data_IF_294472938217
#
_entry.id   IF_294472938217
#
_cell.length_a   1.000
_cell.length_b   1.000
_cell.length_c   1.000
_cell.angle_alpha   90.00
_cell.angle_beta   90.00
_cell.angle_gamma   90.00
#
_symmetry.space_group_name_H-M   'P 1'
#
loop_
_entity.id
_entity.type
_entity.pdbx_description
1 polymer ?
#
# COMPACT_ATOMS: atom_id res chain seq x y z
N UNK A 1 -0.08 -13.25 2.44
CA UNK A 1 -0.02 -11.89 1.65
C UNK A 1 -0.94 -10.72 2.21
N UNK A 2 -0.84 -9.44 1.81
CA UNK A 2 -1.49 -8.64 1.56
C UNK A 2 -3.47 -8.95 0.89
N UNK A 3 -3.43 -9.40 0.24
CA UNK A 3 -4.42 -10.25 -0.57
C UNK A 3 -5.36 -10.95 0.56
N UNK A 4 -4.44 -12.30 1.46
CA UNK A 4 -4.96 -12.79 2.10
C UNK A 4 -5.47 -11.98 3.10
N UNK A 5 -4.81 -10.74 3.63
CA UNK A 5 -5.46 -10.13 4.45
C UNK A 5 -6.83 -9.06 4.16
N UNK A 6 -6.59 -8.69 3.14
CA UNK A 6 -8.01 -7.98 2.52
C UNK A 6 -8.81 -9.18 2.17
N UNK A 7 -9.34 -10.06 2.01
CA UNK A 7 -10.27 -11.18 1.48
C UNK A 7 -10.42 -12.38 2.67
N UNK A 8 -9.49 -12.37 3.22
CA UNK A 8 -9.18 -13.90 4.34
C UNK A 8 -8.84 -14.79 3.16
N UNK A 9 -8.35 -16.23 3.72
CA UNK A 9 -8.07 -17.17 3.12
C UNK A 9 -8.13 -18.67 3.59
N UNK A 10 -7.49 -19.92 2.97
CA UNK A 10 -7.49 -21.00 3.90
C UNK A 10 -6.11 -21.27 3.53
N UNK A 11 -5.31 -21.62 4.26
CA UNK A 11 -3.57 -22.04 3.95
C UNK A 11 -3.67 -23.70 5.53
N UNK A 12 -3.45 -24.39 4.04
CA UNK A 12 -2.61 -25.59 4.57
C UNK A 12 -1.24 -25.60 4.97
N UNK A 13 -1.28 -25.54 6.18
CA UNK A 13 0.32 -26.16 6.88
C UNK A 13 0.54 -26.91 7.27
N UNK A 14 1.37 -28.08 7.13
CA UNK A 14 1.93 -29.37 7.53
C UNK A 14 2.76 -29.17 9.29
N UNK A 15 2.77 -30.36 9.85
CA UNK A 15 3.06 -30.05 11.12
C UNK A 15 4.08 -30.43 11.18
N UNK A 16 5.40 -30.79 12.32
CA UNK A 16 6.12 -31.27 12.57
C UNK A 16 5.78 -32.96 12.32
N UNK A 17 4.88 -33.37 13.01
CA UNK A 17 4.47 -34.80 12.77
C UNK A 17 4.27 -34.97 11.52
N UNK A 18 4.09 -34.54 10.38
CA UNK A 18 3.89 -34.93 9.13
C UNK A 18 2.50 -34.57 8.91
N UNK A 19 1.78 -34.05 9.94
CA UNK A 19 -0.20 -34.15 9.61
C UNK A 19 -0.31 -32.83 9.42
N UNK A 20 -1.38 -32.79 8.19
CA UNK A 20 -1.52 -31.56 7.31
C UNK A 20 -3.07 -30.70 8.74
N UNK A 21 -2.81 -29.60 8.48
CA UNK A 21 -3.97 -29.07 9.22
C UNK A 21 -4.65 -27.77 8.57
N UNK A 22 -5.74 -27.33 8.02
CA UNK A 22 -6.48 -26.46 7.19
C UNK A 22 -6.88 -25.23 7.97
N UNK A 23 -5.72 -24.08 8.08
CA UNK A 23 -6.49 -23.35 8.99
C UNK A 23 -7.20 -21.67 8.08
N UNK A 24 -8.09 -21.55 8.74
CA UNK A 24 -9.18 -20.21 8.24
C UNK A 24 -8.40 -19.01 8.80
N UNK A 25 -8.09 -18.11 7.69
CA UNK A 25 -7.32 -16.96 7.86
C UNK A 25 -8.49 -15.89 7.92
N UNK A 26 -8.48 -15.48 8.70
CA UNK A 26 -10.52 -14.11 8.28
C UNK A 26 -9.25 -12.71 7.85
N UNK A 27 -10.15 -12.30 7.13
CA UNK A 27 -9.78 -10.80 6.78
C UNK A 27 -9.84 -9.62 7.77
N UNK A 28 -9.01 -9.19 7.08
CA UNK A 28 -8.29 -7.71 8.50
C UNK A 28 -7.58 -8.57 9.14
N UNK A 29 -6.49 -9.55 9.25
CA UNK A 29 -5.56 -10.27 10.26
C UNK A 29 -4.65 -9.16 9.74
N UNK A 30 -3.62 -9.15 10.92
CA UNK A 30 -2.39 -8.38 11.32
C UNK A 30 -1.07 -9.02 11.54
N UNK A 31 0.32 -8.37 11.29
CA UNK A 31 1.20 -9.39 11.72
C UNK A 31 1.30 -9.68 13.23
N UNK A 32 0.99 -10.76 13.98
CA UNK A 32 1.41 -10.91 15.45
C UNK A 32 0.18 -11.60 15.84
N UNK A 33 -1.10 -11.75 14.76
CA UNK A 33 -2.27 -12.23 15.32
C UNK A 33 -2.50 -13.51 15.56
N UNK A 34 -3.02 -13.94 16.73
CA UNK A 34 -2.87 -15.69 16.90
C UNK A 34 -4.09 -16.24 16.77
N UNK A 35 -4.13 -17.48 15.58
CA UNK A 35 -5.26 -17.79 15.20
C UNK A 35 -5.37 -19.57 16.07
N UNK A 36 -6.31 -19.49 17.19
CA UNK A 36 -6.51 -20.77 17.55
C UNK A 36 -7.10 -22.18 16.36
N UNK A 37 -6.70 -23.60 16.59
CA UNK A 37 -7.28 -24.14 16.15
C UNK A 37 -7.41 -25.16 17.23
N UNK A 38 -8.88 -25.18 17.05
CA UNK A 38 -8.80 -26.50 18.55
C UNK A 38 -8.61 -27.57 17.90
N UNK A 39 -7.82 -28.63 18.70
CA UNK A 39 -7.29 -30.09 18.93
C UNK A 39 -6.41 -30.14 18.09
N UNK A 40 -6.04 -29.50 17.82
CA UNK A 40 -5.06 -29.79 16.54
C UNK A 40 -3.45 -29.40 16.99
N UNK A 41 -3.19 -29.33 18.31
CA UNK A 41 -2.09 -29.77 18.90
C UNK A 41 -1.01 -30.37 19.17
N UNK A 42 -0.58 -30.67 20.74
CA UNK A 42 0.10 -31.67 20.98
C UNK A 42 -0.63 -32.97 21.61
N UNK A 43 -0.32 -34.42 21.61
CA UNK A 43 -1.55 -35.04 22.29
C UNK A 43 -1.17 -34.79 23.69
N UNK A 44 -2.45 -35.05 24.70
CA UNK A 44 -2.36 -34.93 25.97
C UNK A 44 -0.99 -36.02 26.29
N UNK A 45 -0.48 -36.15 27.71
CA UNK A 45 -0.04 -36.63 28.37
C UNK A 45 -0.77 -37.73 29.26
N UNK A 46 -0.38 -39.09 28.63
CA UNK A 46 -0.91 -40.42 29.27
C UNK A 46 -2.53 -40.74 28.29
N UNK A 47 -2.52 -40.25 27.14
CA UNK A 47 -3.59 -40.09 26.12
C UNK A 47 -5.02 -39.39 26.23
N UNK A 48 -4.39 -38.61 26.95
CA UNK A 48 -5.22 -37.30 27.29
C UNK A 48 -5.85 -36.67 25.91
N UNK A 49 -7.04 -35.44 25.89
CA UNK A 49 -6.99 -34.79 24.93
C UNK A 49 -6.01 -33.92 24.06
N UNK A 50 -6.15 -34.12 22.79
CA UNK A 50 -5.20 -33.17 21.96
C UNK A 50 -5.33 -31.34 22.17
N UNK A 51 -4.33 -30.91 22.81
CA UNK A 51 -4.28 -29.48 23.10
C UNK A 51 -4.41 -28.60 21.82
N UNK A 52 -4.42 -27.57 21.49
CA UNK A 52 -4.97 -26.54 20.78
C UNK A 52 -3.25 -26.33 19.63
N UNK A 53 -3.27 -26.17 18.82
CA UNK A 53 -2.79 -25.16 17.89
C UNK A 53 -2.83 -24.05 17.47
N UNK A 54 -1.68 -23.12 17.96
CA UNK A 54 -1.55 -21.79 17.91
C UNK A 54 -0.73 -21.56 16.50
N UNK A 55 -1.03 -20.85 15.87
CA UNK A 55 -0.64 -19.82 14.41
C UNK A 55 -0.05 -18.47 14.70
N UNK A 56 0.49 -18.20 14.87
CA UNK A 56 1.42 -16.91 14.51
C UNK A 56 1.16 -16.15 12.75
N UNK A 57 0.50 -15.37 12.61
CA UNK A 57 0.65 -14.79 11.43
C UNK A 57 1.77 -13.35 10.90
N UNK A 58 2.32 -13.71 10.04
CA UNK A 58 3.10 -12.80 9.81
C UNK A 58 2.99 -12.50 8.41
N UNK A 59 2.82 -11.32 8.15
CA UNK A 59 2.93 -10.82 6.63
C UNK A 59 4.11 -10.42 5.95
N UNK A 60 3.92 -10.78 4.36
CA UNK A 60 4.92 -10.68 3.43
C UNK A 60 4.90 -8.91 3.22
N UNK A 61 6.10 -8.50 2.95
CA UNK A 61 6.02 -6.96 2.81
C UNK A 61 5.16 -7.64 1.03
N UNK A 62 4.60 -5.91 0.73
CA UNK A 62 3.98 -5.92 -0.73
C UNK A 62 5.29 -5.44 -1.47
N UNK A 63 4.75 -5.63 -3.12
CA UNK A 63 5.85 -4.72 -3.96
C UNK A 63 6.11 -3.62 -4.00
N UNK A 64 4.05 -3.02 -4.39
CA UNK A 64 3.99 -1.75 -3.71
C UNK A 64 2.78 -0.72 -3.30
N UNK A 65 2.40 -1.65 -2.00
CA UNK A 65 1.95 -1.08 -0.99
C UNK A 65 2.18 -1.17 -0.18
N UNK A 66 2.10 0.22 0.88
CA UNK A 66 2.46 -0.24 2.14
C UNK A 66 1.28 0.00 3.65
N UNK A 67 1.46 -0.78 4.26
CA UNK A 67 0.12 -0.87 5.10
C UNK A 67 0.33 0.18 6.19
N UNK A 68 -0.47 0.64 6.74
CA UNK A 68 -0.65 1.44 8.19
C UNK A 68 -2.17 1.13 8.88
N UNK A 69 -2.20 0.39 9.51
CA UNK A 69 -3.35 -0.25 10.36
C UNK A 69 -4.49 -1.01 9.57
N UNK A 70 -5.53 -0.02 8.65
CA UNK A 70 -6.60 -0.61 8.08
C UNK A 70 -6.19 0.07 6.62
N UNK A 71 -5.21 0.90 6.52
CA UNK A 71 -4.99 2.09 4.58
C UNK A 71 -4.08 1.20 4.69
N UNK A 72 -3.77 1.57 3.41
CA UNK A 72 -3.01 1.09 2.50
C UNK A 72 -2.39 2.27 1.73
N UNK A 73 -1.34 2.28 1.27
CA UNK A 73 -0.25 3.47 0.59
C UNK A 73 0.61 2.81 -0.80
N UNK A 74 -0.23 3.76 -2.03
CA UNK A 74 0.57 3.17 -3.32
C UNK A 74 1.36 4.39 -3.15
N UNK A 75 2.74 4.71 -4.02
CA UNK A 75 3.92 5.31 -4.09
C UNK A 75 3.25 5.78 -5.54
N UNK A 76 3.20 6.86 -6.35
CA UNK A 76 2.44 6.71 -7.64
C UNK A 76 3.93 8.46 -8.18
N UNK A 77 4.75 6.94 -9.41
CA UNK A 77 4.94 8.02 -10.15
C UNK A 77 4.72 8.96 -11.37
N UNK A 78 5.00 10.30 -11.23
CA UNK A 78 4.32 11.13 -12.58
C UNK A 78 5.34 11.86 -12.88
N UNK A 79 5.34 11.75 -14.05
CA UNK A 79 6.08 12.87 -14.90
C UNK A 79 5.99 14.45 -14.17
N UNK A 80 6.74 14.79 -14.60
CA UNK A 80 6.33 16.36 -14.29
C UNK A 80 5.90 17.08 -15.37
N UNK A 81 4.82 16.02 -16.57
CA UNK A 81 4.12 17.04 -17.70
C UNK A 81 2.74 16.79 -17.24
N UNK A 82 2.60 15.31 -16.54
CA UNK A 82 0.95 14.96 -15.66
C UNK A 82 0.75 15.14 -14.54
N UNK A 83 1.61 16.23 -13.93
CA UNK A 83 1.62 16.48 -12.58
C UNK A 83 1.21 17.77 -12.99
N UNK A 84 1.62 18.67 -13.53
CA UNK A 84 1.42 20.06 -14.32
C UNK A 84 0.12 20.13 -15.00
N UNK A 85 -0.24 19.55 -16.12
CA UNK A 85 -1.03 19.32 -17.01
C UNK A 85 -2.26 18.47 -16.17
N UNK A 86 -2.62 17.64 -14.86
CA UNK A 86 -3.18 16.93 -14.90
C UNK A 86 -3.34 15.94 -15.61
N UNK A 87 -3.59 14.16 -15.22
CA UNK A 87 -3.74 12.92 -16.36
C UNK A 87 -5.07 12.26 -15.03
N UNK A 88 -5.16 11.50 -16.29
CA UNK A 88 -6.00 10.01 -15.50
C UNK A 88 -5.28 8.57 -15.89
N UNK A 89 -4.98 8.43 -14.82
CA UNK A 89 -4.50 6.55 -14.83
C UNK A 89 -4.89 5.74 -14.19
N UNK A 90 -4.99 4.54 -14.62
CA UNK A 90 -5.65 3.31 -13.77
C UNK A 90 -4.29 2.86 -12.68
N UNK A 91 -4.71 2.32 -11.95
CA UNK A 91 -3.47 1.95 -10.61
C UNK A 91 -4.05 1.11 -10.11
N UNK A 92 -3.43 -0.06 -9.51
CA UNK A 92 -4.12 -1.19 -8.84
C UNK A 92 -4.75 -0.64 -7.11
N UNK A 93 -6.06 -1.74 -6.85
CA UNK A 93 -6.24 -1.21 -5.58
C UNK A 93 -6.39 -2.96 -5.27
N UNK A 94 -6.41 -3.31 -3.63
CA UNK A 94 -7.00 -4.42 -3.18
C UNK A 94 -8.25 -5.12 -3.66
N UNK A 95 -8.87 -4.35 -4.95
CA UNK A 95 -10.14 -5.21 -5.38
C UNK A 95 -9.70 -5.32 -6.98
N UNK A 96 -8.90 -4.85 -7.37
CA UNK A 96 -8.33 -5.19 -8.69
C UNK A 96 -8.04 -3.76 -9.43
N UNK A 97 -8.08 -3.04 -10.41
CA UNK A 97 -7.94 -1.97 -11.20
C UNK A 97 -9.03 -0.79 -11.18
N UNK A 98 -8.72 0.33 -10.49
CA UNK A 98 -9.72 1.46 -10.95
C UNK A 98 -8.74 2.56 -11.83
N UNK A 99 -9.53 3.50 -12.11
CA UNK A 99 -9.32 4.50 -12.66
C UNK A 99 -8.87 5.97 -11.55
N UNK A 100 -8.10 6.67 -11.19
CA UNK A 100 -7.66 7.57 -10.70
C UNK A 100 -7.49 9.19 -11.90
N UNK A 101 -7.83 10.21 -11.42
CA UNK A 101 -7.90 11.13 -11.85
C UNK A 101 -6.80 12.32 -11.18
N UNK A 102 -6.10 12.64 -11.84
CA UNK A 102 -4.91 13.70 -11.09
C UNK A 102 -4.95 14.71 -11.32
N UNK A 103 -5.30 15.80 -10.43
CA UNK A 103 -5.84 17.44 -10.57
C UNK A 103 -4.53 17.67 -11.51
N UNK A 104 -4.29 18.65 -12.06
CA UNK A 104 -3.31 20.00 -12.80
C UNK A 104 -2.76 20.29 -11.22
N UNK A 105 -1.70 20.64 -11.30
CA UNK A 105 -0.53 21.42 -10.38
C UNK A 105 -0.59 20.66 -9.14
N UNK A 106 -0.65 19.25 -8.92
CA UNK A 106 -0.63 18.36 -8.12
C UNK A 106 0.70 18.48 -7.42
N UNK A 107 1.06 18.91 -5.78
CA UNK A 107 2.58 18.81 -5.46
C UNK A 107 3.08 17.15 -5.41
N UNK A 108 4.32 17.21 -5.40
CA UNK A 108 5.18 16.13 -5.21
C UNK A 108 4.82 15.73 -3.17
N UNK A 109 4.52 14.28 -2.87
CA UNK A 109 3.81 13.63 -1.54
C UNK A 109 2.69 14.08 -1.65
N UNK A 110 1.77 14.81 -2.52
CA UNK A 110 0.27 15.32 -2.01
C UNK A 110 -0.65 13.86 -2.33
N UNK A 111 -1.34 13.81 -1.46
CA UNK A 111 -2.13 12.12 -1.28
C UNK A 111 -3.04 12.27 -1.62
N UNK A 112 -3.74 11.57 -2.77
CA UNK A 112 -5.49 11.80 -3.32
C UNK A 112 -6.14 10.18 -2.68
N UNK A 113 -6.79 10.48 -1.79
CA UNK A 113 -7.30 9.48 -1.09
C UNK A 113 -8.62 8.78 -1.76
N UNK A 114 -8.56 7.25 -1.52
CA UNK A 114 -9.53 6.16 -2.44
C UNK A 114 -10.38 5.88 -1.36
N UNK A 115 -11.54 5.72 -0.84
CA UNK A 115 -12.41 5.50 0.22
C UNK A 115 -12.55 4.16 0.48
N UNK A 116 -12.15 3.69 1.15
CA UNK A 116 -13.10 1.88 1.03
C UNK A 116 -12.40 1.15 0.41
N UNK A 117 -11.29 1.58 -0.12
CA UNK A 117 -9.85 0.80 -0.74
C UNK A 117 -8.98 0.06 0.00
N UNK A 118 -8.60 0.72 1.49
CA UNK A 118 -7.83 -0.18 2.13
C UNK A 118 -8.10 -1.92 2.84
N UNK A 119 -7.81 -2.10 3.62
CA UNK A 119 -8.03 -3.25 4.24
C UNK A 119 -9.28 -3.40 5.51
N UNK A 120 -10.02 -4.35 5.27
CA UNK A 120 -11.15 -4.43 6.11
C UNK A 120 -10.84 -4.42 7.47
N UNK A 121 -11.59 -4.13 8.39
CA UNK A 121 -11.22 -4.21 10.18
C UNK A 121 -11.45 -5.08 10.31
N UNK A 122 -10.75 -6.08 11.26
CA UNK A 122 -11.03 -7.26 12.38
C UNK A 122 -12.12 -7.89 13.07
N UNK A 123 -12.91 -6.72 13.06
CA UNK A 123 -14.02 -6.83 13.48
C UNK A 123 -15.06 -5.77 13.24
N UNK A 124 -15.11 -6.16 11.69
CA UNK A 124 -16.49 -5.89 10.88
C UNK A 124 -16.54 -4.30 10.70
N UNK A 125 -15.78 -3.34 11.49
CA UNK A 125 -16.09 -2.00 11.63
C UNK A 125 -15.65 -1.19 10.60
N UNK A 126 -15.82 -1.86 9.06
CA UNK A 126 -15.42 -0.77 7.85
C UNK A 126 -14.58 -1.35 7.00
N UNK A 127 -13.72 -0.55 6.22
CA UNK A 127 -12.64 -0.69 5.48
C UNK A 127 -11.81 0.00 5.88
N UNK A 128 -10.56 0.52 5.55
CA UNK A 128 -10.05 1.73 5.31
C UNK A 128 -9.69 1.99 3.99
N UNK A 129 -8.66 3.06 3.77
CA UNK A 129 -8.44 3.39 2.54
C UNK A 129 -7.11 3.55 2.15
N UNK A 130 -7.40 3.74 0.41
CA UNK A 130 -6.08 3.57 -0.36
C UNK A 130 -5.38 5.39 -0.03
N UNK A 131 -4.41 5.37 0.15
CA UNK A 131 -3.94 6.72 -0.26
C UNK A 131 -3.02 6.27 -1.34
N UNK A 132 -3.09 7.12 -2.33
CA UNK A 132 -2.21 7.29 -3.51
C UNK A 132 -1.24 8.82 -2.99
N UNK A 133 0.20 8.38 -2.97
CA UNK A 133 0.84 9.42 -3.25
C UNK A 133 2.23 9.58 -4.11
N UNK A 134 1.74 10.75 -4.61
CA UNK A 134 2.76 11.61 -5.47
C UNK A 134 4.05 11.66 -5.38
N UNK A 135 4.59 11.28 -6.57
CA UNK A 135 5.95 11.14 -6.22
C UNK A 135 6.08 12.10 -7.79
N UNK A 136 6.71 13.17 -8.01
CA UNK A 136 7.33 13.79 -9.25
C UNK A 136 8.46 13.37 -9.82
N UNK A 137 8.89 12.51 -11.02
CA UNK A 137 10.17 11.92 -11.16
C UNK A 137 10.51 13.05 -12.12
N UNK A 138 11.38 13.50 -12.37
CA UNK A 138 11.72 14.46 -13.15
C UNK A 138 12.72 13.33 -14.54
N UNK A 139 12.34 14.04 -15.90
CA UNK A 139 13.31 13.18 -16.75
C UNK A 139 14.95 13.27 -16.58
N UNK A 140 16.02 12.17 -16.66
CA UNK A 140 17.02 12.40 -16.70
C UNK A 140 17.66 12.84 -17.57
N UNK A 141 17.61 12.10 -18.77
CA UNK A 141 18.22 12.60 -20.52
C UNK A 141 17.57 13.40 -21.03
N UNK A 142 17.82 14.65 -21.27
CA UNK A 142 17.18 15.66 -21.88
C UNK A 142 17.56 15.66 -23.20
N UNK A 143 17.41 15.95 -24.40
CA UNK A 143 17.93 16.00 -25.58
C UNK A 143 17.94 17.52 -25.66
N UNK A 144 18.90 18.47 -26.45
CA UNK A 144 19.22 19.74 -26.35
C UNK A 144 17.88 20.83 -26.81
N UNK A 145 17.03 19.89 -27.69
CA UNK A 145 15.76 20.70 -28.04
C UNK A 145 14.62 20.35 -26.55
N UNK A 146 14.75 19.31 -26.06
CA UNK A 146 14.02 19.20 -24.99
C UNK A 146 14.34 20.49 -23.60
N UNK A 147 15.42 20.88 -23.61
CA UNK A 147 16.24 21.32 -22.71
C UNK A 147 15.60 22.90 -23.01
N UNK A 148 15.95 23.43 -24.05
CA UNK A 148 15.36 24.74 -24.86
C UNK A 148 14.03 24.64 -24.16
N UNK A 149 13.17 23.63 -24.58
CA UNK A 149 11.77 23.83 -24.39
C UNK A 149 11.23 24.00 -22.64
N UNK A 150 12.29 23.46 -21.57
CA UNK A 150 11.54 23.49 -20.12
C UNK A 150 12.28 24.84 -19.93
N UNK A 151 13.42 25.55 -20.68
CA UNK A 151 13.94 26.94 -20.13
C UNK A 151 12.57 28.02 -20.95
N UNK A 152 12.09 27.28 -21.70
CA UNK A 152 11.16 28.12 -22.28
C UNK A 152 10.02 28.52 -21.65
N UNK A 153 9.52 27.10 -21.07
CA UNK A 153 8.38 27.39 -19.99
C UNK A 153 8.80 27.91 -18.56
N UNK A 154 9.70 27.81 -18.04
CA UNK A 154 10.37 28.40 -17.15
C UNK A 154 10.25 29.88 -17.14
N UNK A 155 11.29 30.68 -18.53
CA UNK A 155 10.53 31.86 -18.82
C UNK A 155 8.91 32.50 -18.92
N UNK A 156 8.15 31.44 -19.61
CA UNK A 156 6.67 31.96 -19.58
C UNK A 156 5.79 31.47 -18.68
N UNK A 157 6.34 31.00 -17.49
CA UNK A 157 5.69 30.88 -16.15
C UNK A 157 6.61 30.85 -14.64
N UNK A 158 7.25 31.92 -15.25
CA UNK A 158 8.14 31.75 -13.70
C UNK A 158 7.68 31.81 -12.01
N UNK A 159 8.18 30.96 -11.29
CA UNK A 159 7.62 30.69 -10.12
C UNK A 159 8.71 30.56 -9.03
N UNK A 160 8.99 30.86 -8.08
CA UNK A 160 9.25 30.43 -7.15
C UNK A 160 9.01 29.72 -5.64
N UNK A 161 9.51 28.25 -5.60
CA UNK A 161 9.05 27.16 -5.04
C UNK A 161 9.19 27.51 -3.55
N UNK A 162 10.53 28.25 -3.29
CA UNK A 162 11.15 28.79 -2.05
C UNK A 162 10.80 30.09 -1.34
N UNK A 163 9.97 31.14 -2.10
CA UNK A 163 9.40 32.42 -2.05
C UNK A 163 9.07 32.44 -0.32
N UNK A 164 8.15 31.70 0.10
CA UNK A 164 7.99 31.65 1.48
C UNK A 164 8.74 31.08 2.60
N UNK A 165 9.76 30.59 1.92
CA UNK A 165 10.47 29.61 2.88
C UNK A 165 11.39 31.24 4.03
N UNK A 166 11.68 30.99 5.15
CA UNK A 166 12.99 31.90 5.91
C UNK A 166 14.21 32.00 5.87
N UNK A 167 14.70 30.68 5.37
CA UNK A 167 16.47 30.60 4.83
C UNK A 167 16.41 31.07 3.07
N UNK A 168 15.19 31.28 2.44
CA UNK A 168 15.64 31.84 1.54
C UNK A 168 15.70 33.41 0.84
N UNK A 169 15.96 34.35 2.08
CA UNK A 169 15.90 35.25 2.30
C UNK A 169 17.12 35.99 2.56
N UNK A 170 18.07 34.68 2.85
CA UNK A 170 19.70 35.34 3.28
C UNK A 170 20.36 35.51 2.15
N UNK A 171 19.69 35.37 0.41
CA UNK A 171 20.76 35.39 -0.58
C UNK A 171 21.36 36.69 -1.06
#
# INVERSE_FOLDING_TARGET
TLDDAAHGSRRRITLGNGSRVDVKIPAGVDTGTRIRVTGKGQPGPGGGPTGDLFVRVRMAPHPYFRRDGQDIYLDLPLTLTEATLGTSLRIPTLDGVTQLKVPAGVASGARLRLRGKGLPGAKATGRGDQFVVIKIVPPKNLSDAARARLEEVARLAPYDPRRDLAWAEER
#
